data_IF_338050486484
#
_entry.id   IF_338050486484
#
_cell.length_a   1.000
_cell.length_b   1.000
_cell.length_c   1.000
_cell.angle_alpha   90.00
_cell.angle_beta   90.00
_cell.angle_gamma   90.00
#
_symmetry.space_group_name_H-M   'P 1'
#
loop_
_entity.id
_entity.type
_entity.pdbx_description
1 polymer ?
#
# COMPACT_ATOMS: atom_id res chain seq x y z
N UNK A 1 -25.28 56.44 30.54
CA UNK A 1 -25.30 56.87 32.13
C UNK A 1 -26.74 56.63 32.71
N UNK A 2 -26.37 55.87 33.94
CA UNK A 2 -25.84 54.11 34.07
C UNK A 2 -27.06 53.63 34.34
N UNK A 3 -27.01 51.97 34.71
CA UNK A 3 -26.47 51.31 36.18
C UNK A 3 -26.55 49.69 35.78
N UNK A 4 -25.74 48.70 35.28
CA UNK A 4 -25.19 48.01 36.53
C UNK A 4 -26.15 47.06 36.81
N UNK A 5 -25.37 45.70 36.34
CA UNK A 5 -24.23 45.12 37.22
C UNK A 5 -23.73 43.94 37.07
N UNK A 6 -22.36 43.49 37.31
CA UNK A 6 -20.89 42.86 36.79
C UNK A 6 -21.38 41.46 37.64
N UNK A 7 -20.15 40.57 37.19
CA UNK A 7 -19.67 39.26 37.78
C UNK A 7 -20.12 37.62 37.80
N UNK A 8 -19.65 36.99 37.79
CA UNK A 8 -18.11 36.77 37.53
C UNK A 8 -17.60 35.19 37.46
N UNK A 9 -16.50 34.86 37.10
CA UNK A 9 -15.53 33.53 36.64
C UNK A 9 -16.69 32.67 35.75
N UNK A 10 -15.42 32.13 34.60
CA UNK A 10 -13.94 32.09 34.85
C UNK A 10 -13.33 31.92 33.43
N UNK A 11 -12.42 32.48 33.40
CA UNK A 11 -11.11 32.34 32.18
C UNK A 11 -10.24 30.54 32.52
N UNK A 12 -10.38 29.67 31.73
CA UNK A 12 -8.98 29.04 31.65
C UNK A 12 -7.78 29.12 30.59
N UNK A 13 -6.90 30.31 30.43
CA UNK A 13 -6.00 30.10 29.72
C UNK A 13 -5.77 28.69 29.13
N UNK A 14 -5.84 28.15 27.40
CA UNK A 14 -5.15 27.22 27.58
C UNK A 14 -3.87 27.81 26.64
N UNK A 15 -2.61 27.77 27.77
CA UNK A 15 -1.37 28.43 27.26
C UNK A 15 -0.45 27.68 26.10
N UNK A 16 -0.14 28.73 24.86
CA UNK A 16 0.69 28.58 23.86
C UNK A 16 2.14 28.12 24.09
N UNK A 17 2.09 26.52 24.60
CA UNK A 17 3.65 26.58 24.53
C UNK A 17 4.13 25.51 23.13
N UNK A 18 4.40 26.22 22.38
CA UNK A 18 5.68 26.00 20.87
C UNK A 18 6.39 25.38 21.92
N UNK A 19 6.70 23.85 21.41
CA UNK A 19 7.19 22.51 21.98
C UNK A 19 7.64 22.05 20.59
N UNK A 20 8.73 22.37 20.12
CA UNK A 20 9.69 22.52 18.63
C UNK A 20 9.60 20.82 18.79
N UNK A 21 9.43 20.23 17.96
CA UNK A 21 9.24 18.62 17.47
C UNK A 21 11.04 18.44 16.96
N UNK A 22 12.22 18.37 17.74
CA UNK A 22 13.29 18.26 17.49
C UNK A 22 13.23 16.82 16.23
N UNK A 23 14.03 17.13 15.64
CA UNK A 23 13.84 16.41 14.35
C UNK A 23 15.17 15.19 15.07
N UNK A 24 14.27 14.35 15.27
CA UNK A 24 15.12 12.91 15.35
C UNK A 24 14.87 11.70 13.98
N UNK A 25 15.33 11.85 12.79
CA UNK A 25 15.59 10.88 11.59
C UNK A 25 16.23 10.00 12.37
N UNK A 26 15.16 9.13 12.56
CA UNK A 26 15.17 7.53 13.09
C UNK A 26 13.62 7.19 13.00
N UNK A 27 13.18 7.00 11.76
CA UNK A 27 12.42 6.21 11.51
C UNK A 27 12.37 5.26 11.12
N UNK A 28 12.40 4.15 12.30
CA UNK A 28 12.25 2.67 12.35
C UNK A 28 10.73 2.39 12.13
N UNK A 29 10.36 2.63 11.12
CA UNK A 29 8.98 2.46 10.87
C UNK A 29 8.78 0.80 11.07
N UNK A 30 7.93 0.46 12.02
CA UNK A 30 7.60 -0.97 12.53
C UNK A 30 7.05 -1.43 11.15
N UNK A 31 7.76 -1.80 10.55
CA UNK A 31 7.05 -3.19 9.32
C UNK A 31 6.25 -4.24 9.96
N UNK A 32 5.39 -4.18 10.52
CA UNK A 32 4.47 -5.32 10.32
C UNK A 32 4.34 -5.91 8.56
N UNK A 33 5.58 -6.45 8.57
CA UNK A 33 5.50 -7.52 7.34
C UNK A 33 4.34 -8.26 7.56
N UNK A 34 3.16 -8.23 6.63
CA UNK A 34 1.99 -8.59 6.76
C UNK A 34 2.55 -10.34 6.96
N UNK A 35 2.81 -11.44 8.01
CA UNK A 35 3.52 -12.48 8.36
C UNK A 35 2.44 -13.18 7.14
N UNK A 36 3.06 -13.75 6.24
CA UNK A 36 2.34 -14.77 5.13
C UNK A 36 3.14 -16.06 5.43
N UNK A 37 2.06 -17.25 5.77
CA UNK A 37 2.46 -18.74 5.79
C UNK A 37 2.64 -19.20 4.64
N UNK A 38 3.64 -19.13 3.82
CA UNK A 38 4.30 -19.91 2.74
C UNK A 38 4.21 -21.32 2.76
N UNK A 39 3.64 -21.75 2.47
CA UNK A 39 2.63 -22.56 1.77
C UNK A 39 3.46 -23.25 0.60
N UNK A 40 4.91 -23.86 0.43
CA UNK A 40 6.08 -23.86 -0.64
C UNK A 40 5.52 -24.98 -1.34
N UNK A 41 4.90 -25.14 -2.63
CA UNK A 41 4.82 -26.48 -3.38
C UNK A 41 6.28 -26.36 -4.26
N UNK A 42 6.92 -27.59 -4.85
CA UNK A 42 8.22 -27.45 -5.27
C UNK A 42 8.20 -26.79 -6.91
N UNK A 43 7.09 -26.74 -7.28
CA UNK A 43 6.87 -25.79 -8.75
C UNK A 43 6.70 -24.74 -8.85
N UNK A 44 5.98 -23.99 -7.70
CA UNK A 44 5.97 -22.06 -7.38
C UNK A 44 7.57 -21.81 -6.94
N UNK A 45 8.52 -22.49 -6.39
CA UNK A 45 9.96 -22.16 -6.31
C UNK A 45 10.49 -21.98 -7.44
N UNK A 46 10.17 -22.79 -8.57
CA UNK A 46 11.37 -22.27 -9.79
C UNK A 46 10.52 -21.33 -10.44
N UNK A 47 8.91 -21.30 -10.24
CA UNK A 47 8.59 -19.67 -11.57
C UNK A 47 9.28 -18.85 -10.57
N UNK A 48 9.16 -18.71 -9.45
CA UNK A 48 9.38 -17.46 -8.22
C UNK A 48 11.20 -17.22 -8.61
N UNK A 49 12.09 -17.69 -8.69
CA UNK A 49 12.88 -18.07 -9.39
C UNK A 49 12.96 -17.33 -10.48
N UNK A 50 12.81 -17.80 -11.39
CA UNK A 50 12.68 -17.67 -13.43
C UNK A 50 12.53 -15.92 -12.42
N UNK A 51 11.13 -15.46 -12.34
CA UNK A 51 10.68 -14.13 -12.48
C UNK A 51 11.24 -13.49 -11.69
N UNK A 52 12.18 -13.95 -10.19
CA UNK A 52 13.19 -12.63 -9.82
C UNK A 52 14.51 -12.58 -10.59
N UNK A 53 15.06 -13.71 -11.19
CA UNK A 53 15.67 -13.63 -11.94
C UNK A 53 15.50 -12.31 -12.88
N UNK A 54 14.14 -12.54 -14.10
CA UNK A 54 13.84 -11.05 -15.11
C UNK A 54 13.82 -10.19 -13.99
N UNK A 55 13.52 -9.89 -13.46
CA UNK A 55 13.53 -8.02 -12.04
C UNK A 55 14.55 -8.09 -12.11
N UNK A 56 15.97 -8.68 -11.79
CA UNK A 56 17.42 -8.42 -11.37
C UNK A 56 18.12 -7.99 -13.16
N UNK A 57 17.47 -9.10 -13.77
CA UNK A 57 18.02 -8.69 -14.88
C UNK A 57 17.54 -7.48 -15.73
N UNK A 58 16.54 -6.89 -15.41
CA UNK A 58 15.97 -5.79 -16.04
C UNK A 58 15.96 -4.45 -15.75
N UNK A 59 16.43 -4.56 -14.08
CA UNK A 59 16.72 -3.09 -13.53
C UNK A 59 15.44 -2.26 -13.61
N UNK A 60 15.87 -1.08 -14.02
CA UNK A 60 14.72 -0.43 -14.25
C UNK A 60 14.20 -0.27 -15.24
N UNK A 61 14.50 -0.99 -16.36
CA UNK A 61 13.73 -0.86 -18.15
C UNK A 61 12.82 -1.64 -17.99
N UNK A 62 11.53 -1.05 -17.68
CA UNK A 62 10.17 -1.27 -17.44
C UNK A 62 9.62 -1.89 -18.54
N UNK A 63 9.98 -1.46 -19.69
CA UNK A 63 9.77 -1.93 -21.36
C UNK A 63 10.21 -3.63 -21.47
N UNK A 64 11.57 -3.58 -21.27
CA UNK A 64 11.89 -4.76 -21.59
C UNK A 64 11.72 -6.09 -20.40
N UNK A 65 11.42 -5.69 -19.51
CA UNK A 65 10.78 -6.46 -18.26
C UNK A 65 8.88 -6.83 -18.68
N UNK A 66 8.41 -5.81 -19.08
CA UNK A 66 6.81 -6.57 -19.97
C UNK A 66 7.36 -7.17 -20.62
N UNK A 67 8.01 -6.80 -21.64
CA UNK A 67 8.17 -7.70 -22.84
C UNK A 67 8.58 -9.11 -22.93
N UNK A 68 9.30 -9.25 -21.74
CA UNK A 68 10.26 -10.71 -21.29
C UNK A 68 9.10 -11.09 -20.33
N UNK A 69 8.02 -10.68 -19.73
CA UNK A 69 7.10 -11.22 -19.06
C UNK A 69 6.08 -11.45 -19.78
N UNK A 70 5.69 -11.21 -21.11
CA UNK A 70 4.94 -11.54 -22.00
C UNK A 70 5.41 -12.67 -23.14
N UNK A 71 6.73 -12.89 -22.62
CA UNK A 71 7.56 -14.14 -23.43
C UNK A 71 7.51 -15.62 -22.60
N UNK A 72 7.39 -15.15 -21.07
CA UNK A 72 8.20 -16.30 -20.52
C UNK A 72 6.69 -17.11 -20.44
N UNK A 73 6.81 -18.45 -20.15
CA UNK A 73 5.80 -19.55 -20.22
C UNK A 73 5.47 -19.51 -18.82
N UNK A 74 5.50 -18.02 -17.62
CA UNK A 74 5.41 -18.68 -15.95
C UNK A 74 3.99 -18.80 -16.05
N UNK A 75 2.91 -19.23 -15.66
CA UNK A 75 1.14 -19.12 -15.19
C UNK A 75 1.53 -17.85 -13.88
N UNK A 76 0.43 -16.87 -13.62
CA UNK A 76 0.20 -16.72 -12.68
C UNK A 76 -0.71 -17.10 -11.70
N UNK A 77 -0.13 -17.13 -10.21
CA UNK A 77 -0.38 -17.81 -8.76
C UNK A 77 -0.40 -16.90 -8.44
N UNK A 78 -1.75 -17.14 -6.81
CA UNK A 78 -2.14 -15.87 -6.03
C UNK A 78 -0.77 -15.98 -5.27
N UNK A 79 0.20 -16.98 -4.56
CA UNK A 79 0.94 -17.15 -3.81
C UNK A 79 2.25 -16.89 -4.45
N UNK A 80 2.61 -17.06 -6.30
CA UNK A 80 3.82 -16.44 -6.86
C UNK A 80 3.66 -15.12 -7.03
N UNK A 81 2.33 -14.21 -6.82
CA UNK A 81 2.51 -13.27 -7.62
C UNK A 81 2.63 -12.63 -5.92
N UNK A 82 1.94 -12.82 -4.73
CA UNK A 82 2.49 -12.10 -3.85
C UNK A 82 3.73 -12.32 -3.17
N UNK A 83 4.67 -13.21 -3.49
CA UNK A 83 5.59 -13.52 -3.46
C UNK A 83 6.80 -12.47 -3.76
N UNK A 84 6.70 -12.67 -5.54
CA UNK A 84 7.24 -11.56 -6.35
C UNK A 84 7.20 -9.76 -5.95
N UNK A 85 5.65 -9.97 -5.51
CA UNK A 85 5.28 -8.19 -5.21
C UNK A 85 6.13 -8.38 -3.43
N UNK A 86 6.12 -9.01 -3.04
CA UNK A 86 7.43 -8.89 -1.77
C UNK A 86 8.83 -8.72 -1.83
N UNK A 87 9.20 -9.29 -3.01
CA UNK A 87 10.72 -9.13 -3.66
C UNK A 87 10.71 -7.81 -4.08
N UNK A 88 9.68 -7.23 -4.27
CA UNK A 88 10.10 -5.98 -5.19
C UNK A 88 9.35 -4.64 -4.61
N UNK A 89 9.23 -5.29 -3.00
CA UNK A 89 8.77 -4.01 -2.37
C UNK A 89 9.24 -2.37 -1.98
N UNK A 90 10.38 -2.68 -2.19
CA UNK A 90 11.55 -1.69 -2.50
C UNK A 90 11.21 -0.93 -4.28
N UNK A 91 10.91 -1.29 -4.82
CA UNK A 91 10.83 -0.82 -6.30
C UNK A 91 9.22 -0.89 -6.39
N UNK A 92 8.68 0.05 -6.24
CA UNK A 92 6.93 -0.28 -6.62
C UNK A 92 7.05 -0.01 -7.96
N UNK A 93 7.54 0.29 -8.91
CA UNK A 93 7.51 0.25 -10.19
C UNK A 93 7.85 -1.38 -10.82
N UNK A 94 8.75 -1.33 -10.46
CA UNK A 94 8.75 -3.07 -10.64
C UNK A 94 7.41 -3.89 -10.11
N UNK A 95 7.66 -3.98 -8.97
CA UNK A 95 5.83 -4.57 -8.21
C UNK A 95 5.01 -3.98 -9.58
N UNK A 96 4.87 -2.97 -9.44
CA UNK A 96 3.45 -2.74 -9.77
C UNK A 96 3.00 -3.03 -11.50
N UNK A 97 4.41 -3.02 -11.81
CA UNK A 97 4.49 -4.04 -13.37
C UNK A 97 3.97 -5.56 -13.44
N UNK A 98 4.74 -5.68 -12.71
CA UNK A 98 4.16 -7.24 -12.50
C UNK A 98 3.08 -7.60 -12.19
N UNK A 99 2.68 -6.99 -10.94
CA UNK A 99 0.99 -7.21 -10.65
C UNK A 99 0.16 -6.92 -11.71
N UNK A 100 0.42 -6.09 -12.71
CA UNK A 100 -0.37 -5.73 -13.67
C UNK A 100 -0.64 -6.78 -15.11
N UNK A 101 0.70 -7.12 -15.58
CA UNK A 101 1.08 -8.19 -16.00
C UNK A 101 0.28 -9.70 -15.80
N UNK A 102 0.16 -9.66 -14.41
CA UNK A 102 -0.32 -10.96 -14.14
C UNK A 102 -1.92 -11.04 -14.21
N UNK A 103 -2.40 -9.65 -13.32
CA UNK A 103 -3.87 -10.09 -13.88
C UNK A 103 -4.43 -9.37 -15.70
N UNK A 104 -3.70 -9.43 -16.23
CA UNK A 104 -3.74 -9.65 -17.62
C UNK A 104 -3.68 -10.95 -18.54
N UNK A 105 -3.55 -11.75 -17.56
CA UNK A 105 -2.82 -12.94 -18.50
C UNK A 105 -4.48 -13.88 -18.12
N UNK A 106 -5.07 -14.54 -18.82
CA UNK A 106 -6.75 -14.92 -19.10
C UNK A 106 -6.56 -16.30 -18.01
N UNK A 107 -7.91 -15.72 -17.48
CA UNK A 107 -8.43 -16.51 -16.60
C UNK A 107 -7.67 -16.72 -14.79
N UNK A 108 -7.24 -15.93 -15.01
CA UNK A 108 -6.38 -15.29 -13.29
C UNK A 108 -7.33 -14.14 -13.28
N UNK A 109 -7.03 -14.22 -11.65
CA UNK A 109 -7.93 -13.55 -10.65
C UNK A 109 -7.68 -13.18 -9.68
N UNK A 110 -7.36 -11.64 -9.33
CA UNK A 110 -6.30 -11.70 -8.08
C UNK A 110 -7.24 -11.57 -6.91
N UNK A 111 -6.42 -12.16 -6.13
CA UNK A 111 -7.16 -12.28 -4.87
C UNK A 111 -7.03 -11.21 -4.10
N UNK A 112 -7.50 -10.93 -3.01
CA UNK A 112 -7.75 -9.23 -1.69
C UNK A 112 -6.38 -9.32 -1.16
N UNK A 113 -5.61 -10.25 -0.72
CA UNK A 113 -3.96 -11.06 -0.78
C UNK A 113 -3.18 -9.99 -1.58
N UNK A 114 -3.15 -9.74 -2.59
CA UNK A 114 -2.29 -9.31 -3.71
C UNK A 114 -2.54 -7.44 -4.12
N UNK A 115 -4.16 -7.48 -4.04
CA UNK A 115 -4.16 -6.19 -3.91
C UNK A 115 -3.77 -5.80 -2.62
N UNK A 116 -4.00 -6.14 -1.04
CA UNK A 116 -3.18 -5.30 0.07
C UNK A 116 -1.57 -5.19 0.39
N UNK A 117 -1.16 -6.20 -0.54
CA UNK A 117 0.15 -5.84 -0.70
C UNK A 117 0.60 -4.67 -1.18
N UNK A 118 0.24 -4.83 -2.57
CA UNK A 118 0.71 -3.87 -3.88
C UNK A 118 0.50 -2.38 -3.41
N UNK A 119 -0.97 -2.25 -2.33
CA UNK A 119 -1.40 -0.97 -1.87
C UNK A 119 -0.85 -0.31 -0.63
N UNK A 120 -0.42 -1.67 0.22
CA UNK A 120 0.88 -1.14 1.02
C UNK A 120 2.37 -0.64 0.44
N UNK A 121 2.68 -1.29 -0.59
CA UNK A 121 3.88 -0.73 -1.62
C UNK A 121 3.77 0.52 -2.08
N UNK A 122 2.81 0.87 -2.89
CA UNK A 122 2.23 2.23 -2.78
C UNK A 122 2.28 3.09 -1.72
N UNK A 123 1.74 2.88 -0.89
CA UNK A 123 1.31 3.62 0.56
C UNK A 123 2.52 4.00 1.11
N UNK A 124 3.83 2.90 1.40
CA UNK A 124 5.00 3.52 1.67
C UNK A 124 5.72 4.40 0.64
N UNK A 125 5.29 3.99 -0.41
CA UNK A 125 6.24 5.01 -1.61
C UNK A 125 5.78 6.28 -1.55
N UNK A 126 4.54 6.50 -1.02
CA UNK A 126 3.41 8.02 -1.21
C UNK A 126 2.78 8.06 -2.38
N UNK A 127 2.53 6.77 -2.99
CA UNK A 127 1.77 6.72 -4.48
C UNK A 127 0.32 6.82 -4.13
N UNK A 128 -0.34 7.75 -3.36
CA UNK A 128 -1.55 7.42 -3.00
C UNK A 128 -2.51 7.59 -3.92
N UNK A 129 -2.30 8.30 -4.79
CA UNK A 129 -3.40 8.19 -5.91
C UNK A 129 -3.75 6.73 -6.70
N UNK A 130 -3.02 6.32 -7.06
CA UNK A 130 -2.33 5.05 -7.40
C UNK A 130 -2.84 3.49 -6.97
N UNK A 131 -3.09 4.06 -5.56
CA UNK A 131 -3.16 3.42 -4.29
C UNK A 131 -4.78 3.39 -4.65
N UNK A 132 -5.08 4.32 -4.45
CA UNK A 132 -6.80 4.65 -4.58
C UNK A 132 -7.47 4.29 -5.76
N UNK A 133 -6.86 3.84 -7.10
CA UNK A 133 -6.97 3.73 -8.18
C UNK A 133 -7.38 2.35 -8.56
N UNK A 134 -6.47 1.29 -7.46
CA UNK A 134 -6.61 -0.17 -6.79
C UNK A 134 -7.53 -0.61 -6.54
N UNK A 135 -8.06 0.76 -5.17
CA UNK A 135 -9.07 0.28 -4.59
C UNK A 135 -10.16 0.28 -5.33
N UNK A 136 -10.38 1.33 -6.11
CA UNK A 136 -11.62 1.58 -6.90
C UNK A 136 -11.88 -0.01 -7.96
N UNK A 137 -10.27 -0.38 -8.55
CA UNK A 137 -10.96 -1.72 -9.03
C UNK A 137 -11.37 -2.93 -8.32
N UNK A 138 -11.38 -3.00 -7.19
CA UNK A 138 -11.71 -3.87 -6.02
C UNK A 138 -13.01 -4.09 -6.17
N UNK A 139 -13.73 -2.64 -5.78
CA UNK A 139 -15.30 -2.07 -5.38
C UNK A 139 -15.78 -2.76 -6.93
N UNK A 140 -15.16 -2.64 -7.74
CA UNK A 140 -16.18 -2.64 -9.19
C UNK A 140 -16.32 -4.20 -9.53
N UNK A 141 -15.18 -5.09 -9.00
CA UNK A 141 -15.42 -6.36 -9.44
C UNK A 141 -16.04 -7.26 -8.36
N UNK A 142 -15.78 -6.70 -6.91
CA UNK A 142 -16.08 -7.40 -5.98
C UNK A 142 -17.07 -6.61 -5.13
N UNK A 143 -18.76 -6.27 -5.52
CA UNK A 143 -19.35 -5.59 -5.03
C UNK A 143 -20.42 -5.84 -3.69
N UNK A 144 -19.87 -7.14 -3.95
CA UNK A 144 -20.57 -8.25 -1.89
C UNK A 144 -19.40 -7.90 -0.59
N UNK A 145 -18.38 -7.31 -1.40
CA UNK A 145 -17.28 -7.24 -0.20
C UNK A 145 -17.11 -5.44 -0.23
N UNK A 146 -18.03 -5.33 1.31
CA UNK A 146 -17.54 -3.71 1.45
C UNK A 146 -16.07 -3.60 1.11
N UNK A 147 -15.52 -2.81 0.56
CA UNK A 147 -13.72 -3.23 0.72
C UNK A 147 -13.41 -3.29 1.90
N UNK A 148 -12.57 -4.26 2.36
CA UNK A 148 -12.48 -4.67 3.16
C UNK A 148 -12.02 -3.85 4.22
N UNK A 149 -12.20 -3.35 5.63
CA UNK A 149 -11.82 -2.60 6.12
C UNK A 149 -10.82 -2.33 6.42
N UNK A 150 -9.67 -3.48 6.40
CA UNK A 150 -8.45 -3.59 6.09
C UNK A 150 -7.93 -2.98 5.30
N UNK A 151 -8.35 -2.97 3.71
CA UNK A 151 -7.80 -2.06 3.01
C UNK A 151 -7.88 -0.13 3.20
N UNK A 152 -9.01 -0.08 3.94
CA UNK A 152 -8.85 1.20 4.15
C UNK A 152 -8.02 1.46 5.48
N UNK A 153 -7.89 0.54 6.22
CA UNK A 153 -7.36 0.75 7.22
C UNK A 153 -5.36 1.00 7.32
N UNK A 154 -5.34 0.12 5.74
CA UNK A 154 -3.60 0.31 5.01
C UNK A 154 -3.41 1.87 4.78
N UNK A 155 -4.57 2.17 4.18
CA UNK A 155 -4.53 3.72 3.78
C UNK A 155 -4.25 4.46 4.81
N UNK A 156 -5.37 4.25 5.80
CA UNK A 156 -5.03 5.14 7.40
C UNK A 156 -3.49 5.65 7.39
N UNK A 157 -3.38 4.28 7.91
CA UNK A 157 -1.95 3.97 8.48
C UNK A 157 -0.92 4.64 7.86
N UNK A 158 -0.87 4.64 6.33
CA UNK A 158 0.04 4.96 5.89
C UNK A 158 0.18 7.01 5.89
N UNK A 159 -1.00 7.15 5.67
CA UNK A 159 -1.97 9.16 5.58
C UNK A 159 -1.46 9.00 6.74
N UNK A 160 -1.26 8.72 8.07
CA UNK A 160 -0.97 9.22 9.73
C UNK A 160 0.75 9.09 9.22
N UNK A 161 1.19 7.88 9.08
CA UNK A 161 2.56 8.05 8.91
C UNK A 161 3.56 9.14 7.81
N UNK A 162 2.59 9.67 7.23
CA UNK A 162 3.08 10.43 6.72
C UNK A 162 2.78 12.33 7.29
N UNK A 163 1.76 12.30 8.40
CA UNK A 163 1.43 13.04 8.97
C UNK A 163 0.27 13.88 8.52
N UNK A 164 -0.39 13.32 7.15
CA UNK A 164 -1.51 14.07 6.78
C UNK A 164 -3.00 13.29 7.23
N UNK A 165 -2.99 14.04 8.43
CA UNK A 165 -3.94 13.46 9.54
C UNK A 165 -5.29 13.87 8.47
N UNK A 166 -5.37 15.06 7.92
CA UNK A 166 -6.49 15.01 6.98
C UNK A 166 -7.18 14.16 6.10
N UNK A 167 -6.06 13.42 5.18
CA UNK A 167 -6.55 12.52 4.44
C UNK A 167 -6.26 11.13 4.88
N UNK A 168 -6.28 11.11 6.42
CA UNK A 168 -6.65 9.73 6.96
C UNK A 168 -8.03 9.95 7.40
N UNK A 169 -8.44 11.40 8.02
CA UNK A 169 -9.58 11.29 8.60
C UNK A 169 -10.97 11.21 7.86
N UNK A 170 -10.74 11.43 6.38
CA UNK A 170 -11.15 11.58 5.03
C UNK A 170 -11.37 10.11 4.51
N UNK A 171 -10.67 9.36 4.80
CA UNK A 171 -10.36 7.95 4.21
C UNK A 171 -11.82 7.65 4.42
N UNK A 172 -12.36 7.93 5.98
CA UNK A 172 -13.36 7.33 6.39
C UNK A 172 -14.96 7.45 5.72
N UNK A 173 -14.83 8.44 5.19
CA UNK A 173 -16.10 8.98 4.62
C UNK A 173 -16.48 9.11 2.57
#
# INVERSE_FOLDING_TARGET
>A
LPLGLCSMFSTTKVDSELVGFNQSDDDDENEEEFEFDIISDETVSEDVQTISKLLKDCGSNRKELREKLEQCDVKPSNELVVEIVSQARNDWETAFTFFLWAGKQQGYVRSVREYHSMISILGKMRKFDTAWTLIDEMRKFSPCSLVNSQTLLIMIRKYCAVHDVGKAINTFH
#
